data_IF_418797458042
#
_entry.id   IF_418797458042
#
_cell.length_a   1.000
_cell.length_b   1.000
_cell.length_c   1.000
_cell.angle_alpha   90.00
_cell.angle_beta   90.00
_cell.angle_gamma   90.00
#
_symmetry.space_group_name_H-M   'P 1'
#
loop_
_entity.id
_entity.type
_entity.pdbx_description
1 polymer ?
#
# COMPACT_ATOMS: atom_id res chain seq x y z
N UNK A 1 14.65 -60.92 35.20
CA UNK A 1 13.50 -61.14 34.35
C UNK A 1 12.46 -59.77 35.16
N UNK A 2 12.22 -58.96 33.87
CA UNK A 2 11.54 -58.11 34.24
C UNK A 2 9.77 -58.70 34.23
N UNK A 3 9.53 -57.60 35.51
CA UNK A 3 7.67 -58.12 35.94
C UNK A 3 6.78 -57.72 34.65
N UNK A 4 5.54 -58.07 35.03
CA UNK A 4 4.76 -58.40 34.02
C UNK A 4 4.43 -56.71 34.00
N UNK A 5 4.51 -55.73 34.84
CA UNK A 5 3.92 -54.74 34.87
C UNK A 5 4.76 -53.55 34.20
N UNK A 6 6.55 -53.90 34.52
CA UNK A 6 7.36 -53.27 33.49
C UNK A 6 7.45 -53.46 31.83
N UNK A 7 6.81 -54.67 32.08
CA UNK A 7 6.57 -55.30 30.30
C UNK A 7 5.16 -54.08 29.55
N UNK A 8 4.32 -53.77 30.24
CA UNK A 8 2.96 -53.19 29.93
C UNK A 8 3.31 -51.74 29.85
N UNK A 9 4.26 -51.38 30.79
CA UNK A 9 4.31 -49.77 30.71
C UNK A 9 5.23 -49.53 29.86
N UNK A 10 6.65 -50.58 29.61
CA UNK A 10 7.69 -50.26 28.29
C UNK A 10 6.66 -50.23 26.80
N UNK A 11 6.12 -51.29 26.62
CA UNK A 11 4.77 -51.54 25.64
C UNK A 11 3.86 -49.94 25.21
N UNK A 12 3.36 -49.37 26.10
CA UNK A 12 2.55 -48.26 26.17
C UNK A 12 3.86 -47.16 25.65
N UNK A 13 4.83 -46.98 25.98
CA UNK A 13 5.54 -45.81 25.91
C UNK A 13 6.56 -46.11 24.38
N UNK A 14 6.56 -47.34 24.27
CA UNK A 14 6.94 -47.56 22.41
C UNK A 14 5.74 -47.39 21.56
N UNK A 15 4.26 -47.44 21.90
CA UNK A 15 3.33 -47.13 20.93
C UNK A 15 2.67 -45.79 21.07
N UNK A 16 3.11 -44.93 21.76
CA UNK A 16 3.11 -43.60 22.07
C UNK A 16 3.77 -42.96 21.39
N UNK A 17 5.44 -43.24 21.31
CA UNK A 17 6.39 -42.38 20.62
C UNK A 17 6.47 -43.08 18.90
N UNK A 18 5.25 -43.67 18.82
CA UNK A 18 5.35 -44.23 17.03
C UNK A 18 4.10 -43.56 16.35
N UNK A 19 3.43 -43.24 17.25
CA UNK A 19 2.51 -42.35 16.77
C UNK A 19 2.59 -40.18 16.28
N UNK A 20 3.49 -40.13 16.50
CA UNK A 20 4.20 -38.38 16.47
C UNK A 20 5.16 -38.23 14.78
N UNK A 21 4.98 -39.28 14.50
CA UNK A 21 6.03 -39.41 12.94
C UNK A 21 5.18 -39.00 11.62
N UNK A 22 3.92 -39.20 11.62
CA UNK A 22 3.01 -39.12 10.52
C UNK A 22 2.18 -37.75 10.10
N UNK A 23 3.05 -36.39 10.40
CA UNK A 23 2.19 -35.24 10.11
C UNK A 23 3.38 -34.52 9.46
N UNK A 24 4.52 -35.17 9.42
CA UNK A 24 6.15 -34.03 8.08
C UNK A 24 6.07 -34.69 7.26
N UNK A 25 4.80 -34.27 5.89
CA UNK A 25 4.79 -34.11 4.69
C UNK A 25 3.54 -33.31 4.07
N UNK A 26 3.71 -31.82 4.00
CA UNK A 26 2.73 -31.33 3.54
C UNK A 26 4.07 -30.00 3.10
N UNK A 27 3.28 -29.59 1.73
CA UNK A 27 4.15 -28.91 0.65
C UNK A 27 3.86 -27.44 1.19
N UNK A 28 5.60 -27.15 1.37
CA UNK A 28 5.54 -25.31 1.78
C UNK A 28 5.05 -24.73 0.72
N UNK A 29 3.75 -24.34 0.30
CA UNK A 29 3.37 -23.49 -0.38
C UNK A 29 3.74 -22.08 0.90
N UNK A 30 4.42 -20.86 -0.48
CA UNK A 30 4.15 -20.15 0.62
C UNK A 30 3.37 -19.07 0.49
N UNK A 31 2.13 -19.27 0.98
CA UNK A 31 1.07 -18.62 1.52
C UNK A 31 1.88 -17.26 2.05
N UNK A 32 1.92 -16.18 1.20
CA UNK A 32 2.20 -14.99 1.37
C UNK A 32 0.15 -14.49 2.17
N UNK A 33 0.57 -14.57 3.45
CA UNK A 33 -0.40 -14.41 4.31
C UNK A 33 -0.29 -12.99 4.71
N UNK A 34 -1.08 -12.27 3.78
CA UNK A 34 -1.43 -11.01 3.83
C UNK A 34 -2.62 -10.99 4.84
N UNK A 35 -2.40 -10.11 5.74
CA UNK A 35 -2.77 -10.59 6.96
C UNK A 35 -4.32 -9.84 6.71
N UNK A 36 -5.17 -10.40 6.32
CA UNK A 36 -6.58 -10.61 6.46
C UNK A 36 -7.35 -10.43 8.29
N UNK A 37 -6.93 -9.42 8.61
CA UNK A 37 -7.35 -8.92 9.83
C UNK A 37 -9.10 -8.81 9.65
N UNK A 38 -9.76 -9.95 10.83
CA UNK A 38 -11.30 -10.00 10.38
C UNK A 38 -11.67 -8.89 11.13
N UNK A 39 -11.97 -8.26 9.93
CA UNK A 39 -12.70 -6.87 9.63
C UNK A 39 -14.11 -7.03 9.91
N UNK A 40 -14.33 -6.34 11.75
CA UNK A 40 -15.57 -6.67 12.25
C UNK A 40 -16.45 -5.16 11.85
N UNK A 41 -16.12 -4.33 11.25
CA UNK A 41 -16.82 -2.73 11.01
C UNK A 41 -17.00 -2.96 10.11
N UNK A 42 -18.14 -1.57 9.79
CA UNK A 42 -19.51 -1.26 8.58
C UNK A 42 -18.42 -1.63 7.56
N UNK A 43 -19.16 -2.20 6.57
CA UNK A 43 -18.86 -1.27 4.97
C UNK A 43 -19.88 0.02 4.96
N UNK A 44 -18.96 0.86 4.40
CA UNK A 44 -19.37 2.34 3.97
C UNK A 44 -20.11 1.69 2.57
N UNK A 45 -21.41 2.37 2.24
CA UNK A 45 -22.07 2.49 1.41
C UNK A 45 -22.73 4.01 1.10
N UNK A 46 -22.48 4.53 -0.65
CA UNK A 46 -22.64 5.75 -0.90
C UNK A 46 -24.74 5.56 -1.27
N UNK A 47 -25.07 7.08 -0.57
CA UNK A 47 -26.50 6.80 -0.49
C UNK A 47 -26.80 8.17 -1.57
N UNK A 48 -26.01 8.67 -1.96
CA UNK A 48 -26.07 10.18 -3.23
C UNK A 48 -26.28 11.03 -2.35
N UNK A 49 -26.26 11.21 -0.37
CA UNK A 49 -26.53 12.13 0.28
C UNK A 49 -25.33 13.03 1.11
N UNK A 50 -23.83 12.48 0.34
CA UNK A 50 -22.65 12.64 0.68
C UNK A 50 -22.62 14.15 0.88
N UNK A 51 -21.76 14.77 1.66
CA UNK A 51 -21.07 16.43 1.11
C UNK A 51 -20.01 16.13 0.50
N UNK A 52 -19.58 17.36 -0.32
CA UNK A 52 -18.52 17.46 -1.33
C UNK A 52 -18.05 18.74 -0.27
N UNK A 53 -16.34 18.12 -0.34
CA UNK A 53 -15.83 19.04 0.27
C UNK A 53 -14.91 19.88 -1.09
N UNK A 54 -14.84 21.21 -0.72
CA UNK A 54 -14.59 21.87 -1.90
C UNK A 54 -13.33 23.64 -0.91
N UNK A 55 -12.71 23.92 -1.63
CA UNK A 55 -11.78 24.81 -0.99
C UNK A 55 -10.44 25.39 -1.90
N UNK A 56 -9.56 26.12 -1.69
CA UNK A 56 -8.36 25.96 -2.13
C UNK A 56 -7.62 26.15 -1.23
N UNK A 57 -5.98 25.50 -0.99
CA UNK A 57 -4.82 25.24 -0.35
C UNK A 57 -4.19 26.40 -0.31
N UNK A 58 -4.25 27.37 0.35
CA UNK A 58 -3.59 28.50 0.38
C UNK A 58 -1.89 28.16 1.06
N UNK A 59 -0.76 28.77 0.23
CA UNK A 59 0.49 28.23 0.56
C UNK A 59 0.75 30.07 2.02
N UNK A 60 1.38 29.99 2.31
CA UNK A 60 1.80 31.50 3.74
C UNK A 60 3.60 31.19 3.28
N UNK A 61 4.46 32.41 2.35
CA UNK A 61 5.67 32.13 2.44
C UNK A 61 5.98 32.18 1.37
N UNK A 62 7.38 32.07 0.84
CA UNK A 62 8.33 31.56 -0.27
C UNK A 62 8.23 30.29 -0.08
N UNK A 63 8.12 29.71 -1.47
CA UNK A 63 8.14 28.33 -1.72
C UNK A 63 9.86 28.54 -2.19
N UNK A 64 10.57 27.14 -1.60
CA UNK A 64 11.48 27.08 -2.20
C UNK A 64 11.74 26.87 -3.85
N UNK A 65 13.12 27.43 -3.85
CA UNK A 65 13.13 27.18 -5.85
C UNK A 65 13.37 25.40 -5.89
N UNK A 66 12.54 25.18 -7.36
CA UNK A 66 12.83 23.59 -7.92
C UNK A 66 13.92 23.83 -8.16
N UNK A 67 14.94 22.26 -7.70
CA UNK A 67 16.12 22.19 -8.03
C UNK A 67 16.05 21.26 -8.99
N UNK A 68 16.55 21.36 -10.61
CA UNK A 68 17.06 20.71 -11.65
C UNK A 68 17.13 19.19 -11.10
N UNK A 69 16.69 18.50 -11.97
CA UNK A 69 17.03 17.30 -11.74
C UNK A 69 17.94 16.82 -13.02
N UNK A 70 19.37 16.03 -12.73
CA UNK A 70 20.11 15.43 -13.51
C UNK A 70 19.60 14.50 -14.13
N UNK A 71 19.33 14.65 -15.55
CA UNK A 71 18.86 13.25 -16.17
C UNK A 71 19.61 13.03 -17.39
N UNK A 72 21.35 13.53 -16.96
CA UNK A 72 22.31 13.08 -17.75
C UNK A 72 22.69 11.70 -17.87
N UNK A 73 22.52 10.38 -17.14
CA UNK A 73 22.86 9.51 -17.12
C UNK A 73 21.46 8.65 -18.09
N UNK A 74 20.85 8.89 -18.66
CA UNK A 74 20.13 8.65 -19.72
C UNK A 74 19.91 9.45 -20.73
N UNK A 75 19.98 9.47 -22.34
CA UNK A 75 20.05 10.25 -23.39
C UNK A 75 17.88 10.24 -23.24
N UNK A 76 17.63 9.54 -23.32
CA UNK A 76 15.96 9.41 -23.28
C UNK A 76 15.11 10.38 -22.18
N UNK A 77 15.76 10.38 -21.22
CA UNK A 77 15.27 10.81 -20.23
C UNK A 77 15.82 12.50 -20.41
N UNK A 78 16.54 12.76 -20.41
CA UNK A 78 17.28 14.46 -20.85
C UNK A 78 16.78 14.59 -22.21
N UNK A 79 16.43 13.53 -23.41
CA UNK A 79 15.70 14.35 -24.66
C UNK A 79 14.25 14.07 -24.02
N UNK A 80 13.37 13.51 -23.49
CA UNK A 80 12.24 13.29 -23.26
C UNK A 80 11.63 14.82 -22.19
N UNK A 81 12.78 15.25 -21.31
CA UNK A 81 12.18 15.98 -19.69
C UNK A 81 13.49 17.03 -19.74
N UNK A 82 13.96 17.81 -20.52
CA UNK A 82 15.02 18.56 -20.54
C UNK A 82 15.35 19.49 -19.56
N UNK A 83 13.90 20.08 -18.62
CA UNK A 83 13.75 20.74 -17.65
C UNK A 83 13.11 19.97 -16.56
N UNK A 84 13.37 18.55 -16.48
CA UNK A 84 12.69 18.09 -15.29
C UNK A 84 13.56 18.74 -13.82
N UNK A 85 12.78 19.01 -13.05
CA UNK A 85 13.07 19.70 -11.59
C UNK A 85 12.23 19.16 -10.66
N UNK A 86 12.18 18.83 -9.39
CA UNK A 86 12.15 18.74 -7.84
C UNK A 86 10.53 19.43 -7.94
N UNK A 87 9.53 18.23 -7.19
CA UNK A 87 8.38 18.84 -7.03
C UNK A 87 7.90 19.13 -5.14
N UNK A 88 8.76 19.21 -4.60
CA UNK A 88 8.99 18.79 -3.31
C UNK A 88 8.08 19.80 -2.76
N UNK A 89 7.34 21.11 -3.47
CA UNK A 89 6.98 21.86 -3.00
C UNK A 89 6.20 23.11 -3.63
N UNK A 90 4.83 22.91 -4.69
CA UNK A 90 5.05 23.69 -6.13
C UNK A 90 3.85 24.20 -5.22
N UNK A 91 3.97 25.62 -5.48
CA UNK A 91 2.93 26.92 -5.27
C UNK A 91 3.11 27.89 -6.28
N UNK A 92 1.62 28.08 -7.14
CA UNK A 92 1.62 29.12 -7.87
C UNK A 92 0.29 30.27 -6.96
N UNK A 93 0.77 31.46 -7.30
CA UNK A 93 -0.05 32.68 -7.03
C UNK A 93 -0.73 32.53 -5.51
N UNK A 94 0.30 32.01 -4.66
CA UNK A 94 -0.10 31.70 -3.18
C UNK A 94 -0.47 30.58 -2.87
N UNK A 95 -0.98 29.19 -4.16
CA UNK A 95 -1.58 28.28 -3.75
C UNK A 95 -0.92 26.90 -4.02
N UNK A 96 -0.91 26.24 -3.27
CA UNK A 96 -0.28 24.63 -3.23
C UNK A 96 -0.61 23.61 -4.14
N UNK A 97 -0.33 22.77 -5.37
CA UNK A 97 -0.45 21.86 -5.80
C UNK A 97 -0.62 20.41 -5.12
N UNK A 98 -0.69 19.63 -5.99
CA UNK A 98 -0.43 18.20 -4.96
C UNK A 98 -1.41 17.73 -3.75
N UNK A 99 -1.84 18.36 -3.24
CA UNK A 99 -2.74 18.48 -1.69
C UNK A 99 -3.49 16.93 -1.93
N UNK A 100 -3.08 16.50 -0.75
CA UNK A 100 -3.98 15.53 -0.25
C UNK A 100 -4.50 15.61 1.17
N UNK A 101 -6.19 15.85 0.66
CA UNK A 101 -7.21 15.98 2.11
C UNK A 101 -7.53 14.91 2.14
N UNK A 102 -7.52 14.27 3.66
CA UNK A 102 -8.29 13.17 4.32
C UNK A 102 -9.40 13.73 5.80
N UNK A 103 -10.00 13.31 5.87
CA UNK A 103 -11.22 13.17 7.01
C UNK A 103 -10.35 12.19 8.18
N UNK A 104 -9.90 12.09 9.03
CA UNK A 104 -9.30 11.46 10.14
C UNK A 104 -10.74 11.13 11.25
N UNK A 105 -11.59 11.77 11.85
CA UNK A 105 -12.40 11.76 12.65
C UNK A 105 -13.63 12.01 12.04
N UNK A 106 -14.83 11.75 12.53
CA UNK A 106 -16.39 12.28 12.77
C UNK A 106 -17.07 11.77 13.17
N UNK A 107 -18.31 12.24 13.62
CA UNK A 107 -19.65 11.51 13.71
C UNK A 107 -20.63 11.82 12.81
N UNK A 108 -21.67 11.03 11.83
CA UNK A 108 -22.39 11.22 10.75
C UNK A 108 -23.76 11.59 11.80
N UNK A 109 -24.74 12.23 10.95
CA UNK A 109 -26.13 12.69 11.94
C UNK A 109 -26.62 11.49 11.96
N UNK A 110 -26.51 10.23 11.99
CA UNK A 110 -27.17 9.17 13.14
C UNK A 110 -26.20 8.63 13.79
N UNK A 111 -25.65 9.37 14.25
CA UNK A 111 -24.34 8.83 15.25
C UNK A 111 -23.46 8.07 15.24
N UNK A 112 -23.16 7.34 13.45
CA UNK A 112 -22.11 6.39 13.58
C UNK A 112 -20.51 7.48 13.00
N UNK A 113 -19.66 6.87 13.85
CA UNK A 113 -18.27 7.30 13.70
C UNK A 113 -18.03 6.99 12.21
N UNK A 114 -17.00 7.79 11.84
CA UNK A 114 -16.35 7.70 10.90
C UNK A 114 -14.99 6.44 11.02
N UNK A 115 -14.51 6.34 11.84
CA UNK A 115 -13.87 4.96 12.45
C UNK A 115 -15.20 3.85 12.64
N UNK A 116 -16.18 3.82 12.95
CA UNK A 116 -17.13 2.50 12.76
C UNK A 116 -17.00 1.73 11.59
N UNK A 117 -16.23 2.53 9.94
CA UNK A 117 -16.52 1.91 8.98
C UNK A 117 -14.69 1.48 8.71
N UNK A 118 -14.82 0.34 7.81
CA UNK A 118 -13.61 -0.48 7.35
C UNK A 118 -13.34 -0.86 6.83
N UNK A 119 -14.23 -1.29 5.45
CA UNK A 119 -14.09 -1.53 4.65
C UNK A 119 -15.21 0.08 3.44
N UNK A 120 -14.29 -0.24 1.91
CA UNK A 120 -14.91 0.83 0.93
C UNK A 120 -15.27 -0.07 0.48
N UNK A 121 -16.18 0.73 -0.85
CA UNK A 121 -16.73 -0.02 -2.13
C UNK A 121 -15.18 -0.23 -2.86
N UNK A 122 -15.34 -1.39 -3.36
CA UNK A 122 -14.57 -1.41 -4.46
C UNK A 122 -14.60 -0.75 -5.54
N UNK A 123 -13.50 0.15 -6.09
CA UNK A 123 -12.98 0.82 -7.07
C UNK A 123 -13.12 0.27 -8.45
N UNK A 124 -13.85 0.52 -9.23
CA UNK A 124 -14.14 -0.63 -10.37
C UNK A 124 -13.05 0.15 -11.63
N UNK A 125 -11.96 1.06 -11.22
CA UNK A 125 -10.83 1.10 -11.95
C UNK A 125 -9.66 1.02 -11.17
N UNK A 126 -8.40 0.56 -11.58
CA UNK A 126 -7.43 0.73 -11.01
C UNK A 126 -6.79 2.34 -10.98
N UNK A 127 -6.53 2.61 -9.87
CA UNK A 127 -5.20 4.14 -10.10
C UNK A 127 -4.15 3.85 -10.29
N UNK A 128 -3.56 4.49 -11.54
CA UNK A 128 -2.62 4.62 -11.83
C UNK A 128 -1.88 6.04 -11.63
N UNK A 129 -0.85 4.92 -11.59
CA UNK A 129 0.98 5.47 -11.32
C UNK A 129 1.63 5.18 -12.82
N UNK A 130 1.92 6.13 -13.26
CA UNK A 130 3.15 6.27 -14.84
C UNK A 130 4.29 6.82 -14.97
N UNK A 131 5.31 6.26 -15.25
CA UNK A 131 6.53 6.49 -15.52
C UNK A 131 6.94 7.20 -16.73
N UNK A 132 6.47 8.30 -16.89
CA UNK A 132 6.34 8.65 -18.18
C UNK A 132 7.57 10.61 -18.03
N UNK A 133 8.29 10.71 -18.84
CA UNK A 133 9.68 11.54 -18.96
C UNK A 133 10.35 11.36 -18.05
N UNK A 134 10.14 10.34 -17.73
CA UNK A 134 11.68 9.55 -16.20
C UNK A 134 10.89 10.63 -14.96
N UNK A 135 9.82 10.46 -14.30
CA UNK A 135 9.14 11.27 -13.58
C UNK A 135 7.66 10.59 -13.54
N UNK A 136 7.64 10.44 -12.54
CA UNK A 136 6.27 9.81 -11.69
C UNK A 136 5.08 10.69 -12.11
N UNK A 137 4.00 10.49 -12.40
CA UNK A 137 2.54 11.23 -12.92
C UNK A 137 1.49 10.48 -12.52
N UNK A 138 0.42 11.04 -11.34
CA UNK A 138 0.78 11.90 -10.58
C UNK A 138 1.53 12.06 -9.47
N UNK A 139 1.99 13.33 -9.45
CA UNK A 139 2.55 13.54 -8.23
C UNK A 139 2.50 12.87 -6.67
N UNK A 140 0.97 12.70 -6.38
CA UNK A 140 0.48 12.14 -5.00
C UNK A 140 -0.84 11.93 -5.87
N UNK A 141 -0.71 10.51 -5.68
CA UNK A 141 -2.19 9.19 -5.88
C UNK A 141 -2.49 8.77 -4.71
N UNK A 142 -3.89 9.50 -4.51
CA UNK A 142 -4.83 9.01 -3.45
C UNK A 142 -6.10 8.13 -3.99
N UNK A 143 -5.91 6.73 -2.88
CA UNK A 143 -6.64 5.48 -3.29
C UNK A 143 -7.04 5.10 -2.38
N UNK A 144 -8.26 4.54 -2.02
CA UNK A 144 -8.58 3.49 -1.19
C UNK A 144 -8.20 2.25 -0.84
N UNK A 145 -8.54 1.68 0.35
CA UNK A 145 -7.68 0.72 0.81
C UNK A 145 -8.41 -0.70 0.13
N UNK A 146 -7.54 -1.46 -0.41
CA UNK A 146 -7.73 -2.46 -1.62
C UNK A 146 -7.69 -2.04 -2.63
N UNK A 147 -7.88 -0.91 -3.43
CA UNK A 147 -8.03 -0.04 -4.46
C UNK A 147 -7.01 -0.58 -5.18
N UNK A 148 -6.78 -1.57 -6.34
CA UNK A 148 -5.36 -2.16 -6.90
C UNK A 148 -4.95 -0.94 -7.34
N UNK A 149 -3.11 -0.35 -7.55
CA UNK A 149 -2.92 0.06 -8.23
C UNK A 149 -2.36 -0.84 -9.43
N UNK A 150 -1.87 0.31 -10.49
CA UNK A 150 -1.37 -0.05 -11.41
C UNK A 150 -0.45 1.04 -11.82
N UNK A 151 1.24 0.55 -11.93
CA UNK A 151 2.50 1.10 -12.21
C UNK A 151 2.84 0.86 -13.54
N UNK A 152 2.85 1.84 -14.40
CA UNK A 152 3.29 2.00 -16.06
C UNK A 152 4.46 2.52 -15.85
N UNK A 153 5.68 1.77 -16.74
CA UNK A 153 6.66 2.34 -17.63
C UNK A 153 6.05 2.92 -19.16
N UNK A 154 5.90 3.81 -19.10
CA UNK A 154 5.96 4.68 -20.19
C UNK A 154 6.90 5.84 -21.56
N UNK A 155 7.98 5.02 -20.51
CA UNK A 155 9.47 5.40 -21.39
C UNK A 155 9.50 5.01 -22.46
N UNK A 156 10.81 4.79 -22.90
CA UNK A 156 11.34 4.12 -23.99
C UNK A 156 12.69 3.27 -23.24
N UNK A 157 12.98 3.88 -21.66
CA UNK A 157 13.97 3.11 -21.41
C UNK A 157 13.49 2.40 -19.90
N UNK A 158 14.31 1.84 -19.30
CA UNK A 158 13.71 0.96 -18.25
C UNK A 158 13.33 1.66 -16.80
N UNK A 159 12.69 1.19 -16.49
CA UNK A 159 13.12 1.70 -14.78
C UNK A 159 12.81 1.28 -13.97
N UNK A 160 13.55 1.17 -12.36
CA UNK A 160 13.60 0.60 -11.37
C UNK A 160 11.94 1.18 -10.32
N UNK A 161 11.39 0.33 -9.83
CA UNK A 161 10.25 0.96 -8.79
C UNK A 161 11.00 0.32 -7.37
N UNK A 162 10.87 1.41 -6.70
CA UNK A 162 11.63 1.52 -4.76
C UNK A 162 10.76 2.35 -3.97
N UNK A 163 9.55 1.41 -3.37
CA UNK A 163 8.88 2.01 -2.40
C UNK A 163 9.47 2.15 -1.21
N UNK A 164 9.24 3.15 -0.45
CA UNK A 164 9.46 3.89 0.74
C UNK A 164 8.69 3.84 2.21
N UNK A 165 7.69 2.76 2.09
CA UNK A 165 6.80 2.68 2.97
C UNK A 165 7.24 2.94 4.70
N UNK A 166 5.69 3.55 5.03
CA UNK A 166 5.63 3.76 6.29
C UNK A 166 5.25 2.45 7.05
N UNK A 167 4.56 1.90 6.74
CA UNK A 167 3.54 0.87 7.52
C UNK A 167 3.57 -0.31 7.17
N UNK A 168 4.20 -0.62 5.72
CA UNK A 168 4.15 -1.62 4.76
C UNK A 168 5.85 -2.12 4.34
N UNK A 169 5.83 -3.78 4.49
CA UNK A 169 7.59 -4.08 4.34
C UNK A 169 7.66 -2.93 2.82
N UNK A 170 9.14 -2.46 2.64
CA UNK A 170 10.00 -2.18 1.54
C UNK A 170 9.75 -3.36 0.37
N UNK A 171 10.11 -3.18 -0.74
CA UNK A 171 9.98 -3.79 -2.02
C UNK A 171 10.47 -2.45 -3.03
N UNK A 172 11.62 -3.56 -3.91
CA UNK A 172 11.80 -2.85 -4.95
C UNK A 172 12.01 -3.76 -6.45
N UNK A 173 11.73 -3.34 -7.49
CA UNK A 173 11.21 -4.20 -8.72
C UNK A 173 11.49 -3.28 -10.21
N UNK A 174 12.24 -3.87 -10.85
CA UNK A 174 11.82 -3.46 -12.21
C UNK A 174 11.20 -4.19 -13.19
#
# INVERSE_FOLDING_TARGET
MLSKKARLWLGLIAVVSLLSLASSCGNKTDDNDNGGGTDTGKTYKATGKEGTISGVIAYNGTAPEPKKIDTSADAACTSKSPNLATEELLVKDGKLANAYVYIKDGTLADGTKISDYSTWPNMPAAATLDQNGCHYQPHVLGVVVNEPITIKNSDPTTHNIHFTPKSNPDWNQS
#
